data_IF_621461036221
#
_entry.id   IF_621461036221
#
_cell.length_a   1.000
_cell.length_b   1.000
_cell.length_c   1.000
_cell.angle_alpha   90.00
_cell.angle_beta   90.00
_cell.angle_gamma   90.00
#
_symmetry.space_group_name_H-M   'P 1'
#
loop_
_entity.id
_entity.type
_entity.pdbx_description
1 polymer ?
#
# COMPACT_ATOMS: atom_id res chain seq x y z
N UNK A 1 17.75 8.98 25.59
CA UNK A 1 17.21 8.87 23.77
C UNK A 1 16.05 8.76 23.85
N UNK A 2 15.36 9.63 23.27
CA UNK A 2 13.99 9.74 23.21
C UNK A 2 13.56 8.67 21.98
N UNK A 3 12.67 8.34 22.05
CA UNK A 3 11.34 7.29 21.25
C UNK A 3 10.97 8.06 20.14
N UNK A 4 11.40 8.80 19.48
CA UNK A 4 10.07 9.12 18.21
C UNK A 4 9.55 8.14 17.55
N UNK A 5 7.96 8.22 17.46
CA UNK A 5 7.04 7.68 17.02
C UNK A 5 7.46 7.54 15.08
N UNK A 6 7.34 7.20 14.33
CA UNK A 6 7.36 7.45 13.25
C UNK A 6 6.56 8.13 12.37
N UNK A 7 6.51 8.82 11.25
CA UNK A 7 4.96 9.79 10.90
C UNK A 7 4.53 8.39 10.24
N UNK A 8 3.30 8.58 9.82
CA UNK A 8 2.84 7.29 9.15
C UNK A 8 2.38 7.98 7.40
N UNK A 9 2.07 7.45 6.83
CA UNK A 9 1.54 7.35 5.36
C UNK A 9 0.75 6.36 4.89
N UNK A 10 -0.17 6.88 4.67
CA UNK A 10 -1.17 6.18 3.59
C UNK A 10 -0.39 6.09 2.31
N UNK A 11 -0.13 4.76 2.13
CA UNK A 11 0.58 4.59 0.56
C UNK A 11 -0.71 3.61 -0.39
N UNK A 12 -1.25 4.64 -1.07
CA UNK A 12 -2.46 4.48 -1.77
C UNK A 12 -2.23 3.99 -3.36
N UNK A 13 -2.05 2.69 -3.43
CA UNK A 13 -1.44 2.42 -4.37
C UNK A 13 -1.80 0.99 -5.06
N UNK A 14 -2.08 0.55 -5.95
CA UNK A 14 -2.19 -1.50 -6.89
C UNK A 14 -0.91 -2.31 -6.05
N UNK A 15 -1.51 -3.35 -5.74
CA UNK A 15 0.21 -4.07 -5.37
C UNK A 15 0.04 -5.29 -6.35
N UNK A 16 1.30 -5.72 -7.06
CA UNK A 16 2.15 -6.77 -7.78
C UNK A 16 2.21 -7.19 -7.35
N UNK A 17 2.24 -8.94 -7.33
CA UNK A 17 2.94 -9.77 -6.50
C UNK A 17 4.70 -10.33 -7.11
N UNK A 18 4.47 -9.87 -8.75
CA UNK A 18 5.96 -10.73 -9.28
C UNK A 18 6.10 -8.73 -10.45
N UNK A 19 7.40 -8.68 -9.92
CA UNK A 19 8.16 -7.09 -10.54
C UNK A 19 7.63 -5.89 -9.15
N UNK A 20 8.59 -5.56 -9.30
CA UNK A 20 8.74 -4.09 -7.81
C UNK A 20 7.83 -3.17 -8.68
N UNK A 21 7.08 -2.39 -8.18
CA UNK A 21 6.29 -0.96 -8.86
C UNK A 21 5.04 -1.25 -7.69
N UNK A 22 4.86 0.63 -8.04
CA UNK A 22 3.35 0.46 -7.18
C UNK A 22 3.89 0.18 -5.65
N UNK A 23 3.48 -0.39 -5.11
CA UNK A 23 3.18 -0.41 -3.74
C UNK A 23 4.65 -1.22 -3.11
N UNK A 24 4.89 -2.34 -3.55
CA UNK A 24 6.44 -3.01 -3.66
C UNK A 24 7.75 -2.27 -3.92
N UNK A 25 7.34 -1.09 -4.78
CA UNK A 25 8.34 -0.36 -4.42
C UNK A 25 8.25 0.77 -3.78
N UNK A 26 7.44 1.70 -3.28
CA UNK A 26 6.92 2.92 -2.64
C UNK A 26 7.13 2.07 -1.02
N UNK A 27 6.64 1.12 -0.45
CA UNK A 27 7.03 0.58 1.05
C UNK A 27 8.64 0.45 1.08
N UNK A 28 9.28 0.08 0.60
CA UNK A 28 10.89 -0.24 1.37
C UNK A 28 11.24 1.40 1.40
N UNK A 29 11.28 2.11 0.15
CA UNK A 29 11.31 3.42 0.16
C UNK A 29 11.35 4.65 1.22
N UNK A 30 9.81 4.71 1.43
CA UNK A 30 9.47 4.76 2.65
C UNK A 30 9.82 4.26 3.96
N UNK A 31 10.33 3.67 4.07
CA UNK A 31 10.97 2.44 4.94
C UNK A 31 12.15 3.11 5.47
N UNK A 32 12.93 2.97 4.20
CA UNK A 32 14.33 3.62 4.45
C UNK A 32 14.23 5.30 4.93
N UNK A 33 13.40 6.42 4.60
CA UNK A 33 13.71 7.49 4.84
C UNK A 33 12.68 7.82 6.01
N UNK A 34 12.46 6.31 7.08
CA UNK A 34 12.15 6.12 8.72
C UNK A 34 10.33 6.89 8.67
N UNK A 35 9.73 6.58 7.48
CA UNK A 35 8.34 6.85 7.79
C UNK A 35 7.86 5.47 7.80
N UNK A 36 6.61 5.60 8.55
CA UNK A 36 5.86 4.08 8.72
C UNK A 36 4.72 3.96 7.40
N UNK A 37 4.79 3.31 6.24
CA UNK A 37 3.91 3.31 5.62
C UNK A 37 2.58 2.17 5.48
N UNK A 38 1.80 2.76 5.43
CA UNK A 38 0.81 2.31 5.92
C UNK A 38 -0.37 1.95 4.17
N UNK A 39 0.18 0.38 3.65
CA UNK A 39 -0.52 0.32 2.60
C UNK A 39 -2.20 0.13 2.43
N UNK A 40 -2.56 0.73 1.07
CA UNK A 40 -4.25 0.99 1.14
C UNK A 40 -3.72 0.21 -0.57
N UNK A 41 -4.14 -1.17 -0.62
CA UNK A 41 -3.82 -1.25 -1.54
C UNK A 41 -5.74 -1.28 -2.85
N UNK A 42 -5.38 -0.53 -4.17
CA UNK A 42 -6.57 -0.24 -4.84
C UNK A 42 -6.76 -1.52 -5.73
N UNK A 43 -5.92 -2.18 -5.68
CA UNK A 43 -6.04 -3.58 -7.06
C UNK A 43 -5.02 -4.74 -6.79
N UNK A 44 -5.40 -5.86 -6.65
CA UNK A 44 -3.79 -6.39 -6.78
C UNK A 44 -3.71 -7.31 -7.80
N UNK A 45 -2.42 -7.37 -8.59
CA UNK A 45 -2.31 -7.74 -9.88
C UNK A 45 -1.22 -8.99 -9.29
N UNK A 46 -1.51 -10.29 -10.53
CA UNK A 46 -0.41 -11.57 -9.98
C UNK A 46 1.02 -10.94 -10.64
N UNK A 47 1.22 -9.89 -11.49
CA UNK A 47 2.61 -9.86 -11.87
C UNK A 47 2.08 -8.20 -12.58
N UNK A 48 3.60 -7.74 -12.62
CA UNK A 48 3.96 -5.73 -13.33
C UNK A 48 3.32 -6.05 -14.60
N UNK A 49 2.30 -5.16 -14.76
CA UNK A 49 1.38 -4.97 -16.06
C UNK A 49 2.32 -4.86 -17.44
N UNK A 50 3.64 -4.47 -17.50
CA UNK A 50 4.24 -4.77 -18.56
C UNK A 50 4.56 -6.16 -19.23
N UNK A 51 4.02 -7.44 -18.28
CA UNK A 51 4.35 -8.39 -19.00
C UNK A 51 3.08 -8.53 -19.89
N UNK A 52 3.33 -9.81 -20.63
CA UNK A 52 2.28 -9.99 -21.69
C UNK A 52 1.05 -10.15 -21.41
N UNK A 53 0.88 -11.15 -19.83
CA UNK A 53 -0.81 -11.30 -19.28
C UNK A 53 -0.54 -11.12 -17.95
N UNK A 54 -1.44 -10.31 -17.58
CA UNK A 54 -1.29 -10.53 -15.85
C UNK A 54 -3.07 -10.95 -15.56
N UNK A 55 -3.01 -11.46 -14.27
CA UNK A 55 -4.56 -11.21 -13.39
C UNK A 55 -4.71 -10.18 -12.47
N UNK A 56 -5.89 -9.72 -12.11
CA UNK A 56 -6.03 -8.40 -11.94
C UNK A 56 -7.72 -8.18 -11.05
N UNK A 57 -7.50 -8.36 -9.37
CA UNK A 57 -8.79 -8.18 -9.16
C UNK A 57 -8.58 -6.62 -8.35
N UNK A 58 -9.92 -5.50 -9.32
CA UNK A 58 -9.87 -4.35 -8.49
C UNK A 58 -11.18 -4.50 -7.41
N UNK A 59 -10.37 -3.53 -6.77
CA UNK A 59 -10.44 -3.72 -5.00
C UNK A 59 -11.31 -2.01 -4.57
N UNK A 60 -11.75 -1.07 -5.46
CA UNK A 60 -12.47 -0.42 -5.51
C UNK A 60 -13.59 -0.12 -4.90
N UNK A 61 -14.64 -1.65 -4.68
CA UNK A 61 -15.99 -1.40 -3.93
C UNK A 61 -15.61 -1.43 -2.51
N UNK A 62 -14.14 -2.35 -1.45
CA UNK A 62 -13.62 -2.63 -0.86
C UNK A 62 -13.18 -1.38 0.07
N UNK A 63 -12.91 -0.26 -0.83
CA UNK A 63 -12.09 0.74 -0.31
C UNK A 63 -12.56 1.78 1.10
N UNK A 64 -13.77 2.05 0.63
CA UNK A 64 -14.55 2.63 1.73
C UNK A 64 -14.86 2.28 3.28
N UNK A 65 -14.89 0.80 2.96
CA UNK A 65 -14.69 0.03 4.52
C UNK A 65 -13.50 -0.51 4.89
N UNK A 66 -12.57 -0.61 4.16
CA UNK A 66 -11.19 -0.39 4.53
C UNK A 66 -10.60 0.91 5.84
N UNK A 67 -10.71 2.09 4.79
CA UNK A 67 -10.19 3.29 5.42
C UNK A 67 -11.23 3.63 6.55
N UNK A 68 -12.80 3.68 6.47
CA UNK A 68 -13.34 3.44 7.60
C UNK A 68 -12.90 2.55 9.10
N UNK A 69 -12.62 1.79 8.63
CA UNK A 69 -11.94 0.64 9.73
C UNK A 69 -11.19 1.71 10.52
N UNK A 70 -10.40 1.70 9.59
CA UNK A 70 -9.03 2.57 10.11
C UNK A 70 -9.07 3.91 10.83
N UNK A 71 -10.35 4.91 10.37
CA UNK A 71 -10.97 5.97 10.83
C UNK A 71 -11.48 5.79 12.09
N UNK A 72 -12.24 4.70 12.24
CA UNK A 72 -13.00 4.30 13.59
C UNK A 72 -11.59 3.87 14.90
N UNK A 73 -10.68 3.56 14.39
CA UNK A 73 -9.42 3.04 15.28
C UNK A 73 -8.28 4.30 15.36
N UNK A 74 -8.60 5.17 14.37
CA UNK A 74 -7.52 6.55 14.52
C UNK A 74 -6.39 5.95 14.02
N UNK A 75 -6.00 4.91 13.15
CA UNK A 75 -4.31 4.91 13.12
C UNK A 75 -3.84 5.56 12.27
N UNK A 76 -4.48 5.81 10.93
CA UNK A 76 -3.95 7.15 10.03
C UNK A 76 -4.84 8.38 9.76
#
# INVERSE_FOLDING_TARGET
>A
MTHRIPPKVAAINSFAGYGRCSTTEVLPILSVMGVQACPVPTSVFSNHTGFPSFFCQDLTAQMPGYLEQWNRMGLV
#
